data_IF_889821582519
#
_entry.id   IF_889821582519
#
_cell.length_a   1.000
_cell.length_b   1.000
_cell.length_c   1.000
_cell.angle_alpha   90.00
_cell.angle_beta   90.00
_cell.angle_gamma   90.00
#
_symmetry.space_group_name_H-M   'P 1'
#
loop_
_entity.id
_entity.type
_entity.pdbx_description
1 polymer ?
#
# COMPACT_ATOMS: atom_id res chain seq x y z
N UNK A 1 13.30 3.02 -8.00
CA UNK A 1 12.61 4.02 -7.39
C UNK A 1 11.19 3.64 -7.14
N UNK A 2 10.86 3.77 -5.70
CA UNK A 2 9.79 2.91 -5.42
C UNK A 2 8.49 4.06 -5.41
N UNK A 3 7.86 4.00 -6.72
CA UNK A 3 6.74 5.02 -6.81
C UNK A 3 5.56 5.79 -5.44
N UNK A 4 5.43 6.54 -5.08
CA UNK A 4 4.70 6.29 -4.04
C UNK A 4 3.73 7.26 -4.50
N UNK A 5 2.12 6.60 -4.31
CA UNK A 5 0.55 7.11 -4.58
C UNK A 5 0.24 7.43 -3.25
N UNK A 6 -1.10 8.70 -3.57
CA UNK A 6 -1.85 9.39 -2.89
C UNK A 6 -3.06 9.78 -3.41
N UNK A 7 -3.88 9.53 -1.72
CA UNK A 7 -5.21 9.18 -2.74
C UNK A 7 -5.63 10.69 -2.37
N UNK A 8 -7.20 11.02 -2.96
CA UNK A 8 -7.63 12.51 -3.14
C UNK A 8 -7.85 12.73 -1.43
N UNK A 9 -7.88 11.80 -0.31
CA UNK A 9 -7.90 11.69 0.83
C UNK A 9 -6.31 11.70 1.55
N UNK A 10 -5.59 12.23 1.27
CA UNK A 10 -4.43 12.01 1.91
C UNK A 10 -3.43 10.72 2.42
N UNK A 11 -4.12 9.43 1.83
CA UNK A 11 -3.61 8.46 2.09
C UNK A 11 -2.25 8.23 0.98
N UNK A 12 -1.27 7.92 1.79
CA UNK A 12 0.04 7.44 1.43
C UNK A 12 0.40 6.26 1.15
N UNK A 13 0.25 5.34 -0.13
CA UNK A 13 0.65 4.28 -0.36
C UNK A 13 1.51 3.60 -1.31
N UNK A 14 1.54 2.63 -1.17
CA UNK A 14 3.04 2.01 -2.50
C UNK A 14 2.33 0.72 -2.83
N UNK A 15 2.35 0.80 -3.87
CA UNK A 15 2.14 -0.64 -5.08
C UNK A 15 3.34 -1.70 -5.44
N UNK A 16 3.42 -2.57 -4.66
CA UNK A 16 4.41 -3.86 -5.29
C UNK A 16 2.96 -4.93 -6.14
N UNK A 17 3.94 -4.51 -7.10
CA UNK A 17 3.40 -5.46 -7.82
C UNK A 17 4.08 -6.48 -9.07
N UNK A 18 4.41 -7.82 -8.40
CA UNK A 18 5.60 -8.60 -8.49
C UNK A 18 5.25 -9.72 -9.69
N UNK A 19 3.69 -9.28 -10.26
CA UNK A 19 3.26 -10.17 -11.26
C UNK A 19 3.73 -10.64 -12.40
N UNK A 20 3.33 -11.55 -13.19
CA UNK A 20 4.16 -11.57 -14.35
C UNK A 20 3.63 -10.49 -15.43
N UNK A 21 4.30 -9.74 -15.62
CA UNK A 21 3.93 -8.60 -16.86
C UNK A 21 3.41 -8.91 -18.50
N UNK A 22 4.23 -9.92 -18.73
CA UNK A 22 3.60 -11.19 -19.77
C UNK A 22 2.47 -11.55 -19.60
N UNK A 23 1.73 -12.09 -18.52
CA UNK A 23 0.48 -12.35 -18.63
C UNK A 23 -0.53 -11.96 -18.44
N UNK A 24 -1.42 -11.77 -19.66
CA UNK A 24 -2.25 -10.88 -19.97
C UNK A 24 -3.65 -11.11 -18.89
N UNK A 25 -3.46 -10.26 -18.13
CA UNK A 25 -4.69 -10.25 -17.07
C UNK A 25 -6.46 -9.79 -17.83
N UNK A 26 -6.63 -9.88 -19.48
CA UNK A 26 -7.29 -10.10 -20.14
C UNK A 26 -8.61 -10.97 -19.22
N UNK A 27 -10.23 -10.39 -19.56
CA UNK A 27 -10.80 -10.92 -18.81
C UNK A 27 -10.82 -11.78 -17.43
N UNK A 28 -9.53 -11.69 -16.95
CA UNK A 28 -9.63 -11.94 -15.61
C UNK A 28 -10.21 -11.17 -14.53
N UNK A 29 -10.91 -11.88 -13.79
CA UNK A 29 -11.04 -11.38 -12.42
C UNK A 29 -10.00 -10.84 -11.44
N UNK A 30 -9.35 -9.82 -11.06
CA UNK A 30 -8.15 -9.06 -11.12
C UNK A 30 -7.74 -10.01 -9.40
N UNK A 31 -7.00 -10.54 -9.05
CA UNK A 31 -6.71 -11.73 -8.03
C UNK A 31 -6.85 -10.36 -6.88
N UNK A 32 -8.11 -10.55 -5.64
CA UNK A 32 -7.85 -9.43 -4.81
C UNK A 32 -6.86 -9.25 -4.28
N UNK A 33 -6.42 -7.68 -4.02
CA UNK A 33 -5.79 -7.37 -3.73
C UNK A 33 -5.26 -7.38 -1.88
N UNK A 34 -4.06 -7.80 -1.49
CA UNK A 34 -3.42 -7.52 -0.12
C UNK A 34 -3.15 -6.20 0.48
N UNK A 35 -3.74 -5.80 1.25
CA UNK A 35 -3.54 -4.42 2.05
C UNK A 35 -2.77 -4.53 3.14
N UNK A 36 -1.43 -4.25 3.10
CA UNK A 36 -0.90 -3.90 4.52
C UNK A 36 -0.78 -3.02 5.42
N UNK A 37 -1.40 -3.05 6.59
CA UNK A 37 -1.42 -2.04 7.63
C UNK A 37 -0.45 -2.03 8.76
N UNK A 38 0.84 -0.95 8.57
CA UNK A 38 1.65 -0.92 9.57
C UNK A 38 1.22 -1.09 11.09
N UNK A 39 1.98 -1.43 11.96
CA UNK A 39 1.92 -0.88 13.31
C UNK A 39 2.55 0.33 13.82
N UNK A 40 2.08 0.44 15.25
CA UNK A 40 3.36 1.51 16.00
C UNK A 40 4.31 1.92 15.67
N UNK A 41 4.28 3.32 15.66
CA UNK A 41 6.21 3.65 15.02
C UNK A 41 6.78 3.06 13.39
N UNK A 42 5.85 3.25 12.77
CA UNK A 42 6.32 2.39 11.98
C UNK A 42 5.71 2.88 10.62
N UNK A 43 6.06 2.76 9.35
CA UNK A 43 5.57 2.74 8.13
C UNK A 43 5.22 1.23 7.02
N UNK A 44 4.95 1.93 5.93
CA UNK A 44 4.38 0.30 5.44
C UNK A 44 5.62 -0.17 4.36
N UNK A 45 7.01 0.63 4.89
CA UNK A 45 8.17 -0.53 4.33
C UNK A 45 8.57 -1.15 5.42
N UNK A 46 7.70 -1.49 6.73
CA UNK A 46 7.67 -2.61 7.68
C UNK A 46 7.41 -4.09 7.02
N UNK A 47 6.97 -4.11 5.60
CA UNK A 47 6.41 -4.98 4.90
C UNK A 47 6.88 -5.52 3.90
N UNK A 48 8.47 -5.10 3.85
CA UNK A 48 9.10 -5.56 2.29
C UNK A 48 10.10 -6.95 2.46
N UNK A 49 9.82 -7.32 4.02
CA UNK A 49 10.16 -9.06 3.65
C UNK A 49 8.99 -9.87 3.89
N UNK A 50 7.99 -9.05 3.57
CA UNK A 50 6.62 -10.22 3.82
C UNK A 50 6.42 -9.96 2.39
N UNK A 51 6.40 -9.28 1.45
CA UNK A 51 5.99 -9.02 0.42
C UNK A 51 6.36 -9.47 -0.80
N UNK A 52 7.74 -10.35 -0.60
CA UNK A 52 8.08 -11.44 -1.52
C UNK A 52 7.73 -12.75 -1.19
N UNK A 53 7.36 -12.90 -0.27
CA UNK A 53 7.21 -14.42 0.52
C UNK A 53 5.26 -14.49 0.10
N UNK A 54 4.45 -13.58 0.08
CA UNK A 54 3.37 -13.96 0.30
C UNK A 54 2.14 -14.61 -0.95
N UNK A 55 2.23 -13.86 -2.00
CA UNK A 55 1.57 -14.25 -3.03
C UNK A 55 1.76 -13.46 -4.22
N UNK A 56 2.65 -13.77 -5.11
CA UNK A 56 2.76 -12.48 -5.82
C UNK A 56 2.41 -12.76 -7.15
N UNK A 57 1.06 -13.23 -7.42
CA UNK A 57 -0.08 -13.22 -8.28
C UNK A 57 -1.17 -12.48 -7.95
N UNK A 58 -0.67 -11.98 -6.56
CA UNK A 58 -1.61 -10.70 -6.14
C UNK A 58 -0.88 -9.05 -6.42
N UNK A 59 -1.53 -8.60 -6.36
CA UNK A 59 -0.85 -6.73 -6.24
C UNK A 59 -1.06 -6.56 -4.54
N UNK A 60 0.17 -6.29 -4.26
CA UNK A 60 0.43 -5.41 -2.78
C UNK A 60 0.20 -4.34 -2.44
N UNK A 61 -0.34 -3.82 -1.14
CA UNK A 61 -0.60 -2.63 -1.28
C UNK A 61 -0.30 -1.88 0.46
N UNK A 62 0.83 -1.23 0.32
CA UNK A 62 1.28 -0.94 1.71
C UNK A 62 0.52 0.72 1.87
N UNK A 63 -0.20 0.53 2.83
CA UNK A 63 -0.47 1.77 3.66
C UNK A 63 0.66 2.02 4.22
N UNK A 64 0.55 3.78 4.94
CA UNK A 64 0.97 4.77 5.53
C UNK A 64 0.28 4.90 6.21
N UNK A 65 -0.40 4.99 7.74
CA UNK A 65 -1.29 5.39 8.60
C UNK A 65 -1.26 7.10 8.52
N UNK A 66 -2.51 7.75 8.42
CA UNK A 66 -2.61 9.13 8.92
C UNK A 66 -1.64 9.39 9.68
N UNK A 67 -0.93 10.66 9.45
CA UNK A 67 0.25 11.20 10.16
C UNK A 67 1.89 10.40 10.46
N UNK A 68 1.89 9.27 9.33
CA UNK A 68 3.19 8.60 9.45
C UNK A 68 3.46 8.44 8.02
N UNK A 69 4.85 8.45 7.61
CA UNK A 69 5.10 8.24 6.41
C UNK A 69 4.76 9.03 4.99
N UNK A 70 4.52 8.66 3.92
CA UNK A 70 4.14 9.40 2.94
C UNK A 70 2.69 10.08 2.86
N UNK A 71 2.07 9.79 3.95
CA UNK A 71 0.65 10.49 4.76
C UNK A 71 0.50 11.58 6.12
N UNK A 72 2.21 11.60 6.26
CA UNK A 72 2.64 12.58 7.34
C UNK A 72 1.86 13.93 6.44
N UNK A 73 2.71 14.45 5.29
CA UNK A 73 2.68 15.73 5.17
C UNK A 73 1.29 16.18 4.59
N UNK A 74 0.14 15.55 4.02
CA UNK A 74 -1.45 15.36 4.10
C UNK A 74 -1.79 15.36 4.86
N UNK A 75 -1.15 15.50 6.18
CA UNK A 75 -2.36 15.33 7.74
C UNK A 75 -2.38 16.42 7.97
N UNK A 76 -3.70 16.77 8.31
CA UNK A 76 -3.65 18.04 9.08
C UNK A 76 -4.34 17.97 10.64
N UNK A 77 -3.98 16.96 11.38
CA UNK A 77 -4.64 16.72 12.49
C UNK A 77 -6.19 16.35 12.61
N UNK A 78 -6.32 15.28 13.62
CA UNK A 78 -7.46 14.44 13.31
C UNK A 78 -8.49 14.98 13.85
N UNK A 79 -9.93 14.13 13.08
CA UNK A 79 -10.81 14.11 13.87
C UNK A 79 -11.22 14.42 15.02
N UNK A 80 -10.83 14.34 16.03
CA UNK A 80 -11.92 14.30 17.39
C UNK A 80 -12.62 14.84 17.62
N UNK A 81 -14.00 14.24 16.81
CA UNK A 81 -15.17 14.34 17.28
C UNK A 81 -15.48 12.93 17.35
N UNK A 82 -15.31 12.53 18.96
CA UNK A 82 -16.04 10.79 19.16
C UNK A 82 -17.27 11.14 19.68
#
# INVERSE_FOLDING_TARGET
MQHIHTSPKGLGYRVFDMRDPWTKHEGAVAATPIVFQHGLGLNGLAWLPWISRLAPDRQMIAIDMRGHGASKAMWSQPSLEV
#
